data_IF_196467739010
#
_entry.id   IF_196467739010
#
_cell.length_a   1.000
_cell.length_b   1.000
_cell.length_c   1.000
_cell.angle_alpha   90.00
_cell.angle_beta   90.00
_cell.angle_gamma   90.00
#
_symmetry.space_group_name_H-M   'P 1'
#
loop_
_entity.id
_entity.type
_entity.pdbx_description
1 polymer ?
#
# COMPACT_ATOMS: atom_id res chain seq x y z
N UNK A 1 -37.05 13.36 2.80
CA UNK A 1 -35.63 12.12 2.31
C UNK A 1 -34.52 13.43 2.33
N UNK A 2 -33.42 12.76 3.82
CA UNK A 2 -32.40 13.81 4.20
C UNK A 2 -30.98 13.24 3.01
N UNK A 3 -30.84 13.89 2.06
CA UNK A 3 -29.95 13.42 1.42
C UNK A 3 -28.19 13.59 2.66
N UNK A 4 -27.73 12.72 2.78
CA UNK A 4 -26.96 12.27 3.41
C UNK A 4 -25.43 12.75 2.54
N UNK A 5 -25.70 14.15 2.59
CA UNK A 5 -24.38 14.46 1.86
C UNK A 5 -23.12 14.04 2.76
N UNK A 6 -22.56 12.81 2.02
CA UNK A 6 -20.87 11.94 2.73
C UNK A 6 -19.90 13.50 2.10
N UNK A 7 -19.90 13.99 3.65
CA UNK A 7 -18.52 15.17 3.53
C UNK A 7 -17.41 14.19 3.27
N UNK A 8 -17.02 14.74 2.29
CA UNK A 8 -15.44 13.46 2.20
C UNK A 8 -14.51 13.97 3.19
N UNK A 9 -13.77 13.25 4.25
CA UNK A 9 -13.00 14.24 5.13
C UNK A 9 -12.31 14.97 4.15
N UNK A 10 -11.98 16.11 5.19
CA UNK A 10 -10.82 17.14 4.19
C UNK A 10 -9.02 16.49 3.80
N UNK A 11 -8.97 17.28 2.92
CA UNK A 11 -7.91 17.14 2.13
C UNK A 11 -7.14 17.60 3.03
N UNK A 12 -5.57 16.85 3.36
CA UNK A 12 -4.62 17.32 3.23
C UNK A 12 -4.13 18.70 2.67
N UNK A 13 -3.60 19.81 3.35
CA UNK A 13 -3.12 21.31 2.91
C UNK A 13 -1.96 20.44 1.61
N UNK A 14 -1.98 21.28 0.30
CA UNK A 14 -1.14 21.20 -0.75
C UNK A 14 0.46 21.35 -0.61
N UNK A 15 0.74 22.05 0.95
CA UNK A 15 1.81 22.25 1.58
C UNK A 15 2.51 20.53 2.36
N UNK A 16 1.72 20.14 2.79
CA UNK A 16 1.38 18.76 3.11
C UNK A 16 1.87 17.72 2.74
N UNK A 17 1.02 17.44 1.18
CA UNK A 17 0.76 17.00 -0.07
C UNK A 17 2.18 17.14 -0.36
N UNK A 18 3.03 18.18 -1.25
CA UNK A 18 4.04 18.19 -1.22
C UNK A 18 5.54 17.82 -0.52
N UNK A 19 5.17 17.60 0.86
CA UNK A 19 6.17 17.03 1.45
C UNK A 19 6.07 15.41 1.24
N UNK A 20 4.60 14.97 1.37
CA UNK A 20 4.25 13.84 1.19
C UNK A 20 4.84 13.14 -0.32
N UNK A 21 4.65 13.78 -1.16
CA UNK A 21 4.95 13.31 -2.58
C UNK A 21 6.70 13.25 -2.40
N UNK A 22 7.31 14.24 -2.00
CA UNK A 22 8.43 14.25 -1.62
C UNK A 22 8.99 12.69 -0.95
N UNK A 23 8.13 12.49 0.02
CA UNK A 23 8.92 11.48 1.36
C UNK A 23 8.44 10.11 0.51
N UNK A 24 7.48 10.02 -0.28
CA UNK A 24 6.90 8.71 -1.59
C UNK A 24 8.07 8.67 -2.12
N UNK A 25 8.86 9.76 -2.95
CA UNK A 25 9.70 9.65 -3.59
C UNK A 25 11.32 8.79 -3.04
N UNK A 26 11.42 9.56 -1.66
CA UNK A 26 12.39 9.00 -1.24
C UNK A 26 12.23 7.29 -0.97
N UNK A 27 11.35 7.10 -0.39
CA UNK A 27 10.72 5.84 -0.08
C UNK A 27 10.80 4.65 -1.27
N UNK A 28 10.06 5.33 -2.32
CA UNK A 28 10.56 4.45 -3.51
C UNK A 28 11.92 4.14 -3.97
N UNK A 29 13.04 5.22 -4.32
CA UNK A 29 14.33 4.95 -4.01
C UNK A 29 15.22 4.25 -3.43
N UNK A 30 14.73 4.20 -1.76
CA UNK A 30 15.10 3.13 -0.85
C UNK A 30 14.77 1.76 -0.70
N UNK A 31 13.85 1.61 -1.20
CA UNK A 31 13.49 -0.06 -1.60
C UNK A 31 13.81 -0.01 -3.01
N UNK A 32 14.20 0.77 -4.44
CA UNK A 32 14.91 -0.02 -5.65
C UNK A 32 16.51 0.17 -4.77
N UNK A 33 17.06 0.75 -4.15
CA UNK A 33 18.27 0.43 -3.39
C UNK A 33 18.34 -0.87 -2.87
N UNK A 34 17.19 -1.53 -2.01
CA UNK A 34 17.24 -2.41 -1.61
C UNK A 34 17.33 -3.59 -2.60
N UNK A 35 16.61 -3.77 -3.98
CA UNK A 35 16.41 -4.60 -5.04
C UNK A 35 15.28 -4.85 -4.88
N UNK A 36 14.44 -4.21 -4.36
CA UNK A 36 12.66 -4.22 -4.70
C UNK A 36 12.43 -3.32 -5.87
N UNK A 37 11.35 -3.94 -6.76
CA UNK A 37 10.93 -3.18 -8.00
C UNK A 37 9.91 -2.23 -7.34
N UNK A 38 10.26 -0.52 -7.23
CA UNK A 38 9.25 0.50 -6.64
C UNK A 38 8.77 1.23 -7.42
N UNK A 39 7.87 1.68 -7.23
CA UNK A 39 7.04 2.97 -7.99
C UNK A 39 5.68 3.92 -7.45
N UNK A 40 6.02 5.05 -8.10
CA UNK A 40 4.47 5.69 -7.79
C UNK A 40 3.01 5.58 -8.21
N UNK A 41 2.64 4.62 -7.64
CA UNK A 41 1.01 4.09 -7.86
C UNK A 41 -0.05 4.98 -8.26
N UNK A 42 0.03 6.27 -7.23
CA UNK A 42 -0.81 7.72 -7.56
C UNK A 42 -0.32 8.36 -8.50
N UNK A 43 0.16 7.57 -9.30
CA UNK A 43 0.73 8.55 -10.34
C UNK A 43 1.09 7.93 -11.72
N UNK A 44 1.42 7.00 -11.64
CA UNK A 44 1.20 5.70 -12.62
C UNK A 44 -0.33 5.67 -13.78
N UNK A 45 -0.28 6.18 -15.04
CA UNK A 45 -1.30 5.84 -15.57
C UNK A 45 -1.45 4.19 -16.87
N UNK A 46 -0.19 3.75 -16.40
CA UNK A 46 0.39 2.52 -17.12
C UNK A 46 -0.43 1.17 -16.86
N UNK A 47 -1.62 1.02 -15.51
CA UNK A 47 -1.98 0.24 -15.02
C UNK A 47 -1.59 -0.77 -13.64
N UNK A 48 -1.77 -1.48 -13.32
CA UNK A 48 -1.00 -2.20 -12.31
C UNK A 48 0.26 -3.33 -12.69
N UNK A 49 1.68 -2.91 -12.06
CA UNK A 49 2.48 -3.71 -12.30
C UNK A 49 2.95 -4.12 -10.95
N UNK A 50 3.58 -5.76 -11.07
CA UNK A 50 4.25 -5.99 -9.53
C UNK A 50 5.25 -5.26 -9.28
N UNK A 51 5.04 -5.34 -8.05
CA UNK A 51 6.28 -4.49 -7.13
C UNK A 51 5.66 -3.68 -6.16
N UNK A 52 6.52 -3.26 -5.08
CA UNK A 52 6.11 -1.96 -3.98
C UNK A 52 5.79 -0.79 -4.58
N UNK A 53 4.40 -0.78 -4.61
CA UNK A 53 3.31 0.38 -4.66
C UNK A 53 3.33 1.38 -4.05
N UNK A 54 3.96 2.46 -4.27
CA UNK A 54 3.99 3.75 -3.49
C UNK A 54 2.61 4.41 -3.25
N UNK A 55 2.36 5.04 -2.57
CA UNK A 55 0.75 5.98 -2.91
C UNK A 55 1.16 7.01 -1.79
N UNK A 56 0.16 8.19 -2.55
CA UNK A 56 -0.14 9.43 -1.15
C UNK A 56 -1.62 9.38 -0.96
N UNK A 57 -2.11 9.03 0.26
CA UNK A 57 -3.60 9.16 0.35
C UNK A 57 -3.47 10.81 0.76
N UNK A 58 -4.71 11.64 0.16
CA UNK A 58 -4.20 13.09 0.33
C UNK A 58 -5.92 13.56 1.47
N UNK A 59 -5.78 11.92 2.32
CA UNK A 59 -6.70 12.50 3.66
C UNK A 59 -6.31 13.57 4.10
N UNK A 60 -7.36 14.10 5.28
CA UNK A 60 -6.69 14.51 6.59
C UNK A 60 -5.12 14.98 6.95
N UNK A 61 -4.12 14.11 7.31
CA UNK A 61 -3.28 14.09 7.70
C UNK A 61 -2.22 13.79 6.16
N UNK A 62 -2.50 13.63 5.41
CA UNK A 62 -1.66 13.15 4.33
C UNK A 62 -0.92 12.17 4.59
N UNK A 63 -0.98 10.90 4.15
CA UNK A 63 -0.30 9.48 4.21
C UNK A 63 0.35 8.81 3.08
N UNK A 64 1.83 8.42 3.30
CA UNK A 64 2.85 7.40 2.54
C UNK A 64 2.02 6.29 2.55
N UNK A 65 1.32 5.31 1.74
CA UNK A 65 1.40 4.13 2.00
C UNK A 65 2.26 2.61 1.06
N UNK A 66 2.46 2.14 1.61
CA UNK A 66 3.69 1.14 0.75
C UNK A 66 2.85 -0.32 0.61
N UNK A 67 2.12 -0.20 -0.71
CA UNK A 67 1.78 -2.19 -0.81
C UNK A 67 2.71 -2.78 -1.75
N UNK A 68 2.26 -4.19 -1.28
CA UNK A 68 2.98 -5.17 -2.35
C UNK A 68 1.91 -5.45 -3.51
N UNK A 69 2.42 -5.20 -4.58
CA UNK A 69 1.54 -6.20 -5.75
C UNK A 69 2.46 -7.48 -6.38
N UNK A 70 1.37 -8.55 -6.56
CA UNK A 70 1.86 -9.77 -6.86
C UNK A 70 1.65 -9.28 -8.57
N UNK A 71 2.38 -10.27 -9.43
CA UNK A 71 2.63 -10.68 -10.68
C UNK A 71 0.51 -10.58 -10.97
N UNK A 72 0.29 -10.32 -12.36
CA UNK A 72 -1.64 -9.95 -12.46
C UNK A 72 -1.98 -11.41 -12.65
N UNK A 73 -1.28 -12.62 -12.65
CA UNK A 73 -2.31 -13.81 -12.88
C UNK A 73 -1.86 -14.44 -11.56
N UNK A 74 -1.25 -14.48 -10.56
CA UNK A 74 -1.56 -14.53 -9.54
C UNK A 74 -2.89 -13.65 -8.51
N UNK A 75 -2.91 -12.81 -8.65
CA UNK A 75 -3.30 -11.55 -8.06
C UNK A 75 -4.94 -12.01 -8.69
N UNK A 76 -5.20 -11.59 -9.88
CA UNK A 76 -6.43 -11.90 -10.58
C UNK A 76 -7.17 -12.99 -10.40
N UNK A 77 -6.42 -14.21 -10.12
CA UNK A 77 -6.48 -15.75 -9.61
C UNK A 77 -7.74 -15.46 -8.25
N UNK A 78 -6.66 -15.12 -7.40
CA UNK A 78 -7.06 -15.32 -6.35
C UNK A 78 -8.45 -14.04 -5.88
N UNK A 79 -8.50 -13.42 -6.60
CA UNK A 79 -9.13 -12.28 -6.69
C UNK A 79 -10.39 -12.18 -7.08
N UNK A 80 -10.50 -13.00 -8.52
CA UNK A 80 -11.60 -13.65 -9.26
C UNK A 80 -12.71 -14.66 -8.32
N UNK A 81 -11.46 -15.75 -7.20
CA UNK A 81 -12.52 -15.97 -6.37
C UNK A 81 -12.77 -15.80 -5.33
N UNK A 82 -12.47 -15.10 -4.67
CA UNK A 82 -12.82 -14.00 -3.23
C UNK A 82 -14.04 -13.65 -4.05
N UNK A 83 -14.18 -12.64 -5.09
CA UNK A 83 -15.40 -11.97 -6.10
C UNK A 83 -16.92 -13.54 -5.75
N UNK A 84 -16.17 -14.55 -6.48
CA UNK A 84 -17.29 -15.30 -6.04
C UNK A 84 -17.67 -15.89 -4.68
N UNK A 85 -17.10 -15.83 -4.00
CA UNK A 85 -16.93 -16.12 -2.78
C UNK A 85 -16.36 -17.64 -2.33
N UNK A 86 -15.68 -17.55 -1.53
CA UNK A 86 -15.08 -18.64 -0.89
C UNK A 86 -15.52 -18.88 0.48
N UNK A 87 -14.82 -20.10 0.42
CA UNK A 87 -15.00 -20.78 2.24
C UNK A 87 -13.88 -20.32 3.14
N UNK A 88 -14.34 -19.17 3.87
CA UNK A 88 -13.09 -18.91 4.65
C UNK A 88 -12.59 -19.44 5.85
N UNK A 89 -13.03 -21.06 6.52
CA UNK A 89 -12.02 -21.67 6.87
C UNK A 89 -11.55 -22.60 6.40
N UNK A 90 -11.88 -22.77 5.05
CA UNK A 90 -10.99 -23.84 4.09
C UNK A 90 -10.69 -22.77 2.64
N UNK A 91 -9.79 -21.54 2.38
CA UNK A 91 -9.91 -20.86 1.32
C UNK A 91 -8.70 -21.85 0.59
N UNK A 92 -9.18 -21.62 -0.58
CA UNK A 92 -8.52 -21.85 -2.22
C UNK A 92 -6.63 -22.22 -1.89
N UNK A 93 -6.39 -23.17 -2.18
CA UNK A 93 -4.09 -22.75 -1.99
C UNK A 93 -4.10 -21.23 -2.79
N UNK A 94 -4.35 -21.20 -3.90
CA UNK A 94 -4.14 -19.69 -4.76
C UNK A 94 -4.59 -18.08 -3.63
N UNK A 95 -5.61 -18.68 -3.27
CA UNK A 95 -6.14 -17.44 -2.42
C UNK A 95 -4.93 -17.34 -1.06
N UNK A 96 -4.82 -18.31 -0.39
CA UNK A 96 -3.44 -18.47 0.64
C UNK A 96 -2.27 -18.01 0.21
N UNK A 97 -1.93 -18.50 -1.02
CA UNK A 97 -0.52 -18.34 -1.58
C UNK A 97 -0.29 -16.77 -1.29
N UNK A 98 -1.47 -16.43 -2.26
CA UNK A 98 -1.37 -14.69 -2.58
C UNK A 98 -1.19 -14.10 -1.56
N UNK A 99 -2.61 -14.72 0.23
CA UNK A 99 -2.31 -13.47 0.72
C UNK A 99 -1.22 -13.90 1.83
N UNK A 100 -0.58 -14.98 1.77
CA UNK A 100 0.90 -15.26 2.11
C UNK A 100 2.17 -14.58 1.43
N UNK A 101 2.04 -14.61 0.61
CA UNK A 101 2.93 -13.27 -0.40
C UNK A 101 2.62 -12.01 0.09
N UNK A 102 1.74 -11.28 0.53
CA UNK A 102 1.56 -10.36 0.88
C UNK A 102 1.65 -10.15 2.30
N UNK A 103 1.30 -11.09 3.01
CA UNK A 103 1.73 -10.76 4.17
C UNK A 103 2.70 -10.78 4.72
N UNK A 104 4.42 -11.88 3.91
CA UNK A 104 5.76 -11.07 4.00
C UNK A 104 6.45 -10.69 3.78
N UNK A 105 5.72 -9.90 2.26
CA UNK A 105 6.22 -8.55 2.05
C UNK A 105 6.07 -7.60 2.48
N UNK A 106 4.90 -7.38 3.03
CA UNK A 106 4.56 -6.43 4.32
C UNK A 106 5.49 -6.47 5.45
N UNK A 107 5.90 -7.45 6.14
CA UNK A 107 6.67 -7.42 6.99
C UNK A 107 8.53 -7.13 6.40
N UNK A 108 8.54 -7.51 5.17
CA UNK A 108 9.93 -7.22 4.75
C UNK A 108 10.47 -5.82 4.29
N UNK A 109 9.07 -5.30 3.86
CA UNK A 109 8.83 -3.68 3.42
C UNK A 109 8.76 -2.93 4.93
N UNK A 110 8.36 -3.29 6.03
CA UNK A 110 8.40 -3.00 7.16
C UNK A 110 10.12 -2.74 7.76
N UNK A 111 10.93 -4.34 7.79
CA UNK A 111 12.00 -3.66 8.17
C UNK A 111 12.89 -3.57 7.34
N UNK A 112 12.94 -3.26 5.92
CA UNK A 112 13.71 -2.59 5.13
C UNK A 112 13.65 -1.08 5.41
N UNK A 113 12.61 -0.39 5.72
CA UNK A 113 12.34 0.98 5.82
C UNK A 113 12.86 1.82 7.11
N UNK A 114 12.15 0.76 8.04
CA UNK A 114 12.61 0.94 9.02
C UNK A 114 14.36 1.06 9.19
N UNK A 115 15.02 -0.13 8.38
CA UNK A 115 16.59 -0.16 8.62
C UNK A 115 16.99 1.28 8.19
N UNK A 116 16.34 1.86 6.75
CA UNK A 116 16.24 3.00 5.83
C UNK A 116 16.24 3.94 7.01
N UNK A 117 15.70 4.10 8.22
CA UNK A 117 15.57 5.19 8.93
C UNK A 117 14.52 6.08 9.11
N UNK A 118 13.11 5.09 8.08
CA UNK A 118 12.23 6.11 8.11
C UNK A 118 11.43 5.54 9.42
N UNK A 119 10.32 6.22 9.91
CA UNK A 119 9.29 5.71 10.84
C UNK A 119 7.95 5.06 10.07
N UNK A 120 8.37 3.93 10.40
CA UNK A 120 7.08 2.72 9.52
C UNK A 120 6.17 2.19 10.89
N UNK A 121 5.17 1.96 10.04
CA UNK A 121 3.76 1.43 10.94
C UNK A 121 2.83 0.12 10.33
N UNK A 122 2.42 -0.96 11.12
CA UNK A 122 1.15 -1.15 10.18
C UNK A 122 -0.24 -0.42 10.77
N UNK A 123 -0.73 0.11 9.10
CA UNK A 123 -2.07 0.67 9.17
C UNK A 123 -2.82 -0.15 9.65
N UNK A 124 -4.02 0.18 10.70
CA UNK A 124 -5.26 -0.13 10.72
C UNK A 124 -5.55 -1.40 9.71
N UNK A 125 -5.51 -2.46 9.55
CA UNK A 125 -5.93 -3.34 8.25
C UNK A 125 -7.19 -3.60 7.87
N UNK A 126 -8.14 -2.90 8.92
CA UNK A 126 -9.49 -2.26 8.18
C UNK A 126 -9.36 -1.60 6.84
N UNK A 127 -8.85 -0.04 6.56
CA UNK A 127 -8.87 0.29 5.96
C UNK A 127 -7.54 0.21 4.70
N UNK A 128 -6.72 -0.43 4.98
CA UNK A 128 -5.31 -0.29 4.10
C UNK A 128 -4.78 -1.99 3.78
N UNK A 129 -5.26 -2.97 4.87
CA UNK A 129 -5.26 -4.22 4.30
C UNK A 129 -3.92 -4.76 4.48
N UNK A 130 -2.87 -4.76 3.28
CA UNK A 130 -1.43 -5.55 3.80
C UNK A 130 -0.34 -4.25 3.58
N UNK A 131 -0.67 -2.85 3.61
CA UNK A 131 -0.12 -1.73 3.10
C UNK A 131 1.20 -1.75 4.44
N UNK A 132 1.54 -0.90 4.13
CA UNK A 132 3.08 -0.42 5.26
C UNK A 132 2.40 1.39 4.78
N UNK A 133 2.68 1.68 6.28
CA UNK A 133 2.71 3.40 6.29
C UNK A 133 3.63 3.77 6.91
N UNK A 134 4.03 4.78 6.24
CA UNK A 134 5.48 5.76 6.01
C UNK A 134 5.14 7.46 6.91
N UNK A 135 5.52 7.50 8.42
CA UNK A 135 5.31 8.75 8.82
C UNK A 135 5.99 9.84 8.82
N UNK A 136 7.57 9.39 8.16
CA UNK A 136 8.26 10.10 7.46
C UNK A 136 9.70 9.12 8.23
N UNK A 137 10.76 10.44 8.79
CA UNK A 137 12.25 9.88 8.74
C UNK A 137 11.66 9.99 10.38
N UNK A 138 13.19 8.89 10.71
CA UNK A 138 13.47 9.02 12.10
C UNK A 138 14.23 10.15 12.98
N UNK A 139 14.24 10.84 13.89
CA UNK A 139 15.34 11.99 14.87
C UNK A 139 16.84 11.40 14.42
#
# INVERSE_FOLDING_TARGET
>A
MTEHAFDLPPKASPAVLVERNALADEVCRELARSGLAAYRADLEEGGPRPGAAVHVDPGLDGGVFVDWRTEAKLRDAALTLFARGIDYANPPAVVLHHKNINDRMQVALLAILDSAGFRVEEPDGHAYGSAVYVAGRRP
#
